data_IF_077084677847
#
_entry.id   IF_077084677847
#
_cell.length_a   1.000
_cell.length_b   1.000
_cell.length_c   1.000
_cell.angle_alpha   90.00
_cell.angle_beta   90.00
_cell.angle_gamma   90.00
#
_symmetry.space_group_name_H-M   'P 1'
#
loop_
_entity.id
_entity.type
_entity.pdbx_description
1 polymer ?
#
# COMPACT_ATOMS: atom_id res chain seq x y z
N UNK A 1 -33.85 -26.91 -13.10
CA UNK A 1 -33.10 -25.89 -12.37
C UNK A 1 -32.94 -24.78 -12.65
N UNK A 2 -33.73 -23.69 -11.98
CA UNK A 2 -33.56 -22.38 -12.23
C UNK A 2 -33.24 -21.52 -11.15
N UNK A 3 -32.16 -20.60 -11.85
CA UNK A 3 -31.44 -19.81 -10.55
C UNK A 3 -31.96 -18.44 -10.92
N UNK A 4 -33.56 -18.30 -10.02
CA UNK A 4 -34.24 -16.77 -9.67
C UNK A 4 -34.81 -17.16 -8.84
N UNK A 5 -34.31 -16.67 -7.23
CA UNK A 5 -34.55 -15.90 -6.57
C UNK A 5 -33.86 -15.20 -5.60
N UNK A 6 -32.84 -14.63 -6.23
CA UNK A 6 -31.78 -13.25 -5.03
C UNK A 6 -32.51 -12.06 -4.90
N UNK A 7 -33.61 -12.07 -4.37
CA UNK A 7 -33.92 -10.78 -3.88
C UNK A 7 -33.14 -10.29 -2.78
N UNK A 8 -32.47 -8.93 -2.97
CA UNK A 8 -31.76 -8.26 -2.23
C UNK A 8 -32.91 -7.98 -0.98
N UNK A 9 -33.08 -8.04 0.32
CA UNK A 9 -33.65 -7.09 0.98
C UNK A 9 -33.34 -5.61 0.75
N UNK A 10 -34.59 -4.93 0.90
CA UNK A 10 -34.34 -3.28 0.43
C UNK A 10 -34.36 -3.04 1.99
N UNK A 11 -33.13 -1.60 1.99
CA UNK A 11 -32.68 -1.10 3.61
C UNK A 11 -33.45 -1.06 4.29
N UNK A 12 -34.74 -0.65 3.94
CA UNK A 12 -36.17 -0.77 5.04
C UNK A 12 -36.23 -1.93 5.54
N UNK A 13 -35.87 -3.51 5.42
CA UNK A 13 -35.89 -4.80 5.86
C UNK A 13 -34.60 -4.88 6.71
N UNK A 14 -34.36 -4.56 7.26
CA UNK A 14 -33.39 -4.41 7.86
C UNK A 14 -33.69 -3.97 9.22
N UNK A 15 -34.09 -4.57 10.47
CA UNK A 15 -34.63 -3.80 11.84
C UNK A 15 -33.24 -3.32 12.33
N UNK A 16 -33.75 -2.03 12.95
CA UNK A 16 -32.84 -1.33 13.64
C UNK A 16 -32.18 -1.84 14.75
N UNK A 17 -31.32 -1.85 14.97
CA UNK A 17 -30.23 -2.23 16.05
C UNK A 17 -30.38 -2.06 17.41
N UNK A 18 -30.60 -3.05 18.64
CA UNK A 18 -31.04 -2.31 19.94
C UNK A 18 -30.28 -1.34 20.51
N UNK A 19 -29.58 -0.77 20.34
CA UNK A 19 -28.40 0.05 20.94
C UNK A 19 -27.79 1.69 19.92
N UNK A 20 -29.13 1.31 19.26
CA UNK A 20 -29.07 3.27 18.66
C UNK A 20 -28.01 3.30 17.26
N UNK A 21 -26.90 2.45 17.23
CA UNK A 21 -26.05 2.49 16.08
C UNK A 21 -26.65 3.00 14.74
N UNK A 22 -26.05 3.66 14.28
CA UNK A 22 -26.01 4.50 13.04
C UNK A 22 -25.39 3.39 11.88
N UNK A 23 -26.53 2.22 11.64
CA UNK A 23 -25.95 1.33 10.14
C UNK A 23 -25.28 0.63 10.04
N UNK A 24 -24.39 0.41 10.63
CA UNK A 24 -22.70 -0.73 10.13
C UNK A 24 -23.63 -1.92 9.00
N UNK A 25 -23.51 -1.49 8.19
CA UNK A 25 -23.60 -2.96 7.08
C UNK A 25 -22.80 -4.21 7.62
N UNK A 26 -23.03 -4.96 8.22
CA UNK A 26 -22.63 -6.86 7.80
C UNK A 26 -21.47 -6.98 7.31
N UNK A 27 -20.76 -6.84 8.21
CA UNK A 27 -19.26 -7.76 8.12
C UNK A 27 -19.25 -8.98 7.72
N UNK A 28 -19.77 -9.65 6.29
CA UNK A 28 -19.25 -10.85 5.69
C UNK A 28 -19.28 -10.70 4.53
N UNK A 29 -18.35 -10.53 3.96
CA UNK A 29 -17.39 -11.03 2.58
C UNK A 29 -16.32 -11.50 2.80
N UNK A 30 -17.12 -12.85 2.95
CA UNK A 30 -15.72 -13.67 2.95
C UNK A 30 -14.39 -13.95 1.49
N UNK A 31 -13.97 -12.91 1.88
CA UNK A 31 -12.80 -13.33 1.04
C UNK A 31 -12.76 -12.25 -0.44
N UNK A 32 -11.55 -11.93 -0.47
CA UNK A 32 -11.17 -11.40 -2.04
C UNK A 32 -11.18 -9.55 -3.01
N UNK A 33 -10.68 -8.63 -2.35
CA UNK A 33 -10.46 -7.83 -3.02
C UNK A 33 -8.99 -6.77 -2.02
N UNK A 34 -8.22 -6.92 -2.94
CA UNK A 34 -7.41 -6.31 -2.04
C UNK A 34 -7.94 -4.63 -1.26
N UNK A 35 -7.45 -4.70 -0.47
CA UNK A 35 -7.48 -3.48 0.69
C UNK A 35 -7.18 -1.72 -0.05
N UNK A 36 -8.45 -0.86 0.15
CA UNK A 36 -7.72 0.44 -0.70
C UNK A 36 -7.64 1.23 1.46
N UNK A 37 -6.38 1.48 1.25
CA UNK A 37 -6.34 2.56 2.54
C UNK A 37 -5.36 3.62 1.76
N UNK A 38 -6.23 4.97 2.30
CA UNK A 38 -5.71 6.23 1.91
C UNK A 38 -5.75 7.10 3.26
N UNK A 39 -4.39 7.56 3.21
CA UNK A 39 -3.80 8.60 4.18
C UNK A 39 -4.54 10.29 3.54
N UNK A 40 -4.00 11.04 4.15
CA UNK A 40 -4.50 12.61 3.79
C UNK A 40 -3.11 13.54 3.50
N UNK A 41 -3.19 14.74 3.39
CA UNK A 41 -2.38 15.51 3.47
C UNK A 41 -1.15 15.91 4.54
N UNK A 42 -1.10 15.45 5.49
CA UNK A 42 -0.64 15.52 6.83
C UNK A 42 0.01 14.40 6.64
N UNK A 43 1.37 14.57 8.09
CA UNK A 43 2.00 12.89 7.68
C UNK A 43 1.01 12.15 8.59
N UNK A 44 0.92 10.99 8.04
CA UNK A 44 0.02 9.75 8.73
C UNK A 44 0.98 8.22 8.66
N UNK A 45 0.26 7.52 9.69
CA UNK A 45 0.73 6.60 10.00
C UNK A 45 0.26 5.18 9.62
N UNK A 46 0.18 4.54 8.39
CA UNK A 46 -0.26 3.48 8.03
C UNK A 46 0.13 2.41 7.72
N UNK A 47 -1.16 1.60 7.67
CA UNK A 47 -0.85 0.23 8.51
C UNK A 47 -1.61 -1.22 7.34
N UNK A 48 -1.39 -1.63 6.69
CA UNK A 48 -1.78 -2.67 5.72
C UNK A 48 -2.13 -3.81 6.68
N UNK A 49 -2.04 -5.15 5.67
CA UNK A 49 -3.21 -6.33 6.09
C UNK A 49 -2.11 -7.27 5.43
N UNK A 50 -2.01 -8.98 6.01
CA UNK A 50 -1.18 -9.78 5.34
C UNK A 50 -1.93 -10.33 4.04
N UNK A 51 -2.23 -9.55 3.93
CA UNK A 51 -2.77 -9.51 1.92
C UNK A 51 -2.41 -8.26 1.09
N UNK A 52 -2.34 -8.71 -0.02
CA UNK A 52 -2.33 -7.39 -1.12
C UNK A 52 -3.07 -6.35 -0.89
N UNK A 53 -2.60 -5.43 -0.91
CA UNK A 53 -3.40 -3.92 -0.70
C UNK A 53 -3.11 -3.27 -1.87
N UNK A 54 -3.63 -1.58 -1.36
CA UNK A 54 -3.34 -0.70 -2.30
C UNK A 54 -3.27 0.50 -0.99
N UNK A 55 -2.56 1.22 -0.84
CA UNK A 55 -1.79 2.18 0.09
C UNK A 55 -1.60 3.52 -0.88
N UNK A 56 -2.22 4.29 -0.32
CA UNK A 56 -1.80 5.97 -0.69
C UNK A 56 -1.70 6.49 0.21
N UNK A 57 -0.52 7.11 0.24
CA UNK A 57 -0.49 8.33 1.68
C UNK A 57 -0.65 9.75 1.39
N UNK A 58 -0.44 10.03 0.67
CA UNK A 58 -0.38 11.57 -0.52
C UNK A 58 0.53 12.49 -0.18
N UNK A 59 0.83 13.03 0.95
CA UNK A 59 1.06 14.27 1.03
C UNK A 59 1.55 14.45 2.50
N UNK A 60 2.67 15.29 2.70
CA UNK A 60 2.93 15.31 4.18
C UNK A 60 4.87 14.58 3.97
N UNK A 61 4.99 13.75 5.34
CA UNK A 61 5.91 12.86 5.85
C UNK A 61 5.35 11.85 6.35
N UNK A 62 5.18 10.55 5.56
CA UNK A 62 4.14 9.52 6.11
C UNK A 62 5.37 8.23 6.51
N UNK A 63 4.78 7.56 6.96
CA UNK A 63 5.20 5.99 7.77
C UNK A 63 4.02 5.30 6.89
N UNK A 64 4.51 4.14 5.95
CA UNK A 64 3.33 3.26 5.68
C UNK A 64 4.54 1.97 5.80
N UNK A 65 3.41 0.62 6.38
CA UNK A 65 4.04 -0.93 7.06
C UNK A 65 2.94 -1.08 5.94
N UNK A 66 3.14 -2.04 5.24
CA UNK A 66 2.36 -3.32 3.99
C UNK A 66 2.17 -4.05 4.38
N UNK A 67 2.86 -4.89 4.99
CA UNK A 67 3.04 -5.87 5.98
C UNK A 67 3.28 -7.23 5.05
N UNK A 68 2.02 -7.99 4.51
CA UNK A 68 2.22 -8.94 3.68
C UNK A 68 1.17 -9.23 2.94
N UNK A 69 1.75 -9.94 1.75
CA UNK A 69 1.29 -9.63 0.34
C UNK A 69 2.11 -9.16 -0.07
N UNK A 70 1.51 -9.23 -2.06
CA UNK A 70 1.95 -8.18 -2.72
C UNK A 70 1.22 -6.84 -3.07
N UNK A 71 1.69 -5.92 -2.25
CA UNK A 71 1.20 -4.58 -2.39
C UNK A 71 1.95 -3.50 -3.29
N UNK A 72 1.00 -2.26 -3.02
CA UNK A 72 0.84 -1.54 -3.94
C UNK A 72 0.76 -0.01 -3.26
N UNK A 73 1.97 0.31 -3.11
CA UNK A 73 2.37 1.68 -1.74
C UNK A 73 2.79 2.82 -2.68
N UNK A 74 2.23 4.17 -2.35
CA UNK A 74 2.57 5.74 -3.07
C UNK A 74 2.97 6.32 -1.79
N UNK A 75 3.65 6.52 -1.48
CA UNK A 75 4.23 8.03 -0.62
C UNK A 75 3.37 9.37 -0.49
N UNK A 76 4.04 9.50 -1.92
CA UNK A 76 3.51 10.74 -2.34
C UNK A 76 4.20 11.81 -2.46
N UNK A 77 4.09 12.87 -1.92
CA UNK A 77 4.81 14.02 -1.74
C UNK A 77 5.37 13.86 -0.21
N UNK A 78 6.95 14.18 -0.07
CA UNK A 78 7.02 14.45 1.62
C UNK A 78 8.04 13.53 1.43
N UNK A 79 8.92 13.37 3.06
CA UNK A 79 10.03 12.61 2.98
C UNK A 79 9.47 11.46 3.38
N UNK A 80 9.40 9.88 2.67
CA UNK A 80 8.07 9.42 3.15
C UNK A 80 9.42 7.61 3.59
N UNK A 81 8.65 6.88 4.40
CA UNK A 81 9.19 6.08 5.03
C UNK A 81 8.08 4.54 4.75
N UNK A 82 8.72 4.08 3.36
CA UNK A 82 7.84 2.43 2.71
C UNK A 82 8.39 1.84 3.83
N UNK A 83 7.31 0.28 4.06
CA UNK A 83 7.95 -0.61 3.91
C UNK A 83 6.78 -1.52 3.38
N UNK A 84 7.27 -2.71 2.16
CA UNK A 84 6.78 -3.46 1.65
C UNK A 84 5.99 -4.44 2.81
N UNK A 85 6.82 -5.30 2.94
CA UNK A 85 7.22 -6.67 4.30
C UNK A 85 7.47 -7.64 3.58
N UNK A 86 6.36 -8.55 3.56
CA UNK A 86 6.34 -10.18 2.45
C UNK A 86 5.49 -9.89 1.60
N UNK A 87 6.17 -10.63 0.21
CA UNK A 87 5.46 -10.58 -0.85
C UNK A 87 6.13 -9.98 -1.70
N UNK A 88 5.97 -9.78 -2.85
CA UNK A 88 6.27 -8.92 -4.28
C UNK A 88 5.40 -7.71 -4.18
N UNK A 89 6.94 -6.61 -3.71
CA UNK A 89 5.64 -5.55 -3.78
C UNK A 89 5.73 -4.31 -4.60
N UNK A 90 5.53 -3.53 -4.90
CA UNK A 90 5.36 -1.78 -5.59
C UNK A 90 5.79 -0.92 -4.97
N UNK A 91 6.65 -0.49 -4.07
CA UNK A 91 7.00 1.01 -3.70
C UNK A 91 7.20 1.75 -4.83
N UNK A 92 6.58 3.59 -4.18
CA UNK A 92 6.78 4.15 -5.40
C UNK A 92 6.76 5.75 -4.05
N UNK A 93 8.27 6.23 -3.90
CA UNK A 93 8.45 7.30 -3.16
C UNK A 93 7.42 8.76 -3.33
N UNK A 94 7.87 9.23 -4.78
CA UNK A 94 7.00 9.94 -5.26
C UNK A 94 7.89 11.50 -4.94
N UNK A 95 7.89 12.31 -4.59
CA UNK A 95 8.41 13.71 -4.62
C UNK A 95 8.43 13.36 -3.03
N UNK A 96 10.17 13.69 -2.68
CA UNK A 96 10.88 14.14 -1.77
C UNK A 96 12.02 13.42 -1.53
N UNK A 97 12.79 13.04 -0.44
CA UNK A 97 13.66 11.85 0.25
C UNK A 97 13.09 10.80 0.83
N UNK A 98 13.25 10.16 -0.16
CA UNK A 98 12.49 8.93 0.55
C UNK A 98 13.34 7.58 1.26
N UNK A 99 12.37 6.80 1.75
CA UNK A 99 13.05 5.68 2.19
C UNK A 99 12.39 4.53 1.94
N UNK A 100 13.05 3.90 1.06
CA UNK A 100 11.73 2.59 1.19
C UNK A 100 12.68 1.10 1.09
N UNK A 101 11.74 0.64 1.84
CA UNK A 101 12.32 -0.70 2.45
C UNK A 101 11.39 -2.13 1.48
N UNK A 102 11.90 -2.86 0.48
CA UNK A 102 11.03 -3.92 -0.04
C UNK A 102 10.97 -5.00 0.55
N UNK A 103 11.95 -4.96 1.95
CA UNK A 103 12.34 -6.20 2.72
C UNK A 103 12.11 -7.77 2.21
N UNK A 104 11.19 -8.54 2.36
CA UNK A 104 11.31 -9.72 1.76
C UNK A 104 10.15 -10.28 0.86
N UNK A 105 10.92 -10.74 -0.54
CA UNK A 105 10.45 -10.79 -2.01
C UNK A 105 11.01 -10.36 -2.99
N UNK A 106 10.37 -10.48 -3.88
CA UNK A 106 10.86 -9.55 -4.97
C UNK A 106 10.24 -8.77 -5.86
N UNK A 107 10.75 -7.17 -5.18
CA UNK A 107 10.06 -5.97 -5.01
C UNK A 107 10.12 -5.22 -6.39
N UNK A 108 9.93 -4.31 -6.81
CA UNK A 108 10.07 -2.76 -7.16
C UNK A 108 9.62 -1.39 -6.35
N UNK A 109 11.01 -0.85 -6.54
CA UNK A 109 11.30 0.30 -6.07
C UNK A 109 11.13 1.11 -7.06
N UNK A 110 10.67 1.98 -6.84
CA UNK A 110 10.61 3.46 -7.58
C UNK A 110 11.11 4.55 -6.49
N UNK A 111 11.67 5.33 -6.51
CA UNK A 111 12.28 6.78 -5.51
C UNK A 111 11.25 7.23 -6.01
N UNK A 112 11.60 8.35 -7.32
CA UNK A 112 10.76 9.66 -7.89
C UNK A 112 11.87 10.56 -7.50
N UNK A 113 11.18 11.76 -7.42
CA UNK A 113 11.51 13.27 -7.64
C UNK A 113 12.53 12.80 -6.25
N UNK A 114 13.93 13.60 -5.75
CA UNK A 114 14.51 13.34 -4.56
C UNK A 114 15.91 12.89 -4.46
N UNK A 115 16.67 12.71 -3.08
CA UNK A 115 17.62 11.73 -3.08
C UNK A 115 17.20 10.52 -2.24
N UNK A 116 17.00 9.63 -2.71
CA UNK A 116 16.60 8.25 -2.01
C UNK A 116 17.28 7.54 -1.73
N UNK A 117 17.05 6.67 -0.55
CA UNK A 117 17.64 5.26 0.05
C UNK A 117 16.74 4.04 -0.17
N UNK A 118 16.95 3.39 -0.95
CA UNK A 118 16.32 2.75 -1.48
C UNK A 118 17.26 0.91 -0.99
N UNK A 119 16.22 -0.15 -0.41
CA UNK A 119 16.88 -1.42 0.26
C UNK A 119 15.38 -2.35 -0.15
N UNK A 120 16.12 -3.18 -1.16
CA UNK A 120 14.94 -4.49 -1.72
C UNK A 120 15.24 -5.36 -0.42
N UNK A 121 16.03 -6.03 -0.15
CA UNK A 121 16.07 -7.19 0.49
C UNK A 121 15.96 -7.93 -0.08
N UNK A 122 16.41 -8.52 -1.46
CA UNK A 122 16.01 -9.65 -2.55
C UNK A 122 16.52 -9.48 -4.12
N UNK A 123 15.70 -9.89 -4.61
CA UNK A 123 16.05 -10.21 -5.89
C UNK A 123 14.45 -8.45 -6.85
N UNK A 124 15.32 -7.36 -6.66
CA UNK A 124 14.65 -6.25 -6.74
C UNK A 124 14.75 -5.99 -8.36
N UNK A 125 13.90 -4.82 -8.43
CA UNK A 125 14.07 -4.06 -10.14
C UNK A 125 13.80 -2.53 -9.05
N UNK A 126 14.95 -1.67 -9.25
CA UNK A 126 15.00 -0.60 -9.15
C UNK A 126 14.69 0.29 -10.48
N UNK A 127 13.95 1.49 -10.61
CA UNK A 127 12.91 2.20 -11.40
C UNK A 127 13.48 3.24 -11.49
N UNK A 128 14.25 4.13 -12.41
CA UNK A 128 14.52 5.64 -12.58
C UNK A 128 13.53 6.13 -13.96
N UNK A 129 12.90 6.55 -13.81
CA UNK A 129 11.75 7.14 -15.44
C UNK A 129 12.33 8.56 -15.62
N UNK A 130 12.74 9.26 -15.03
CA UNK A 130 13.19 10.73 -15.23
C UNK A 130 14.82 10.82 -15.28
N UNK A 131 15.35 11.83 -16.35
CA UNK A 131 16.59 12.37 -16.05
C UNK A 131 16.19 13.54 -15.20
N UNK A 132 17.02 13.28 -14.03
CA UNK A 132 17.34 14.51 -12.71
C UNK A 132 16.44 14.23 -12.07
N UNK A 133 15.95 13.07 -11.52
CA UNK A 133 15.11 12.12 -9.96
C UNK A 133 15.82 12.69 -9.32
N UNK A 134 17.28 12.60 -8.96
CA UNK A 134 17.94 13.19 -7.79
C UNK A 134 19.55 11.46 -7.96
N UNK A 135 19.66 11.92 -6.41
CA UNK A 135 20.68 11.06 -6.59
C UNK A 135 20.51 9.99 -5.41
N UNK A 136 20.45 8.63 -6.30
CA UNK A 136 19.52 7.96 -4.69
C UNK A 136 20.76 7.08 -4.51
N UNK A 137 20.76 6.59 -3.25
CA UNK A 137 21.40 5.37 -2.61
C UNK A 137 20.88 3.72 -2.60
N UNK A 138 21.42 2.87 -3.32
CA UNK A 138 20.90 1.32 -3.46
C UNK A 138 21.44 1.11 -2.07
N UNK A 139 21.18 0.08 -1.22
CA UNK A 139 21.06 -0.36 -0.14
C UNK A 139 21.74 -2.05 -0.20
N UNK A 140 22.36 -2.90 -0.17
CA UNK A 140 22.11 -3.79 0.07
C UNK A 140 22.48 -4.87 -1.29
N UNK A 141 22.54 -4.07 -2.35
CA UNK A 141 22.78 -4.88 -3.14
C UNK A 141 23.82 -6.00 -3.89
N UNK A 142 23.51 -7.08 -4.06
CA UNK A 142 24.59 -7.93 -4.34
C UNK A 142 24.40 -8.75 -5.72
N UNK A 143 25.27 -8.50 -6.33
CA UNK A 143 25.97 -8.87 -7.49
C UNK A 143 26.12 -10.13 -7.63
N UNK A 144 25.65 -11.27 -8.12
CA UNK A 144 26.26 -12.76 -8.61
C UNK A 144 27.04 -12.67 -9.60
N UNK A 145 28.16 -12.90 -9.13
CA UNK A 145 29.12 -12.64 -10.69
C UNK A 145 29.80 -14.27 -10.62
#
# INVERSE_FOLDING_TARGET
MAFDDLRFPQPEDIPPAPNGELGAPVLFQLGRRPQRINGTNRADRLKGTNKSDRILARGSNDTVKALGGNDLVSGGAGNDVLRGGNGGDQLVGGVGDDRLFGQAGDDVLIGGLGNDTLAGGGKNMYVFNSLNEGIDTILGFRANL
#
